data_IF_245191593954
#
_entry.id   IF_245191593954
#
_cell.length_a   1.000
_cell.length_b   1.000
_cell.length_c   1.000
_cell.angle_alpha   90.00
_cell.angle_beta   90.00
_cell.angle_gamma   90.00
#
_symmetry.space_group_name_H-M   'P 1'
#
loop_
_entity.id
_entity.type
_entity.pdbx_description
1 polymer ?
#
# COMPACT_ATOMS: atom_id res chain seq x y z
N UNK A 1 24.29 -14.42 -17.59
CA UNK A 1 23.06 -14.01 -18.93
C UNK A 1 21.44 -15.09 -18.06
N UNK A 2 21.63 -16.24 -17.64
CA UNK A 2 20.79 -17.06 -17.57
C UNK A 2 19.87 -16.38 -16.27
N UNK A 3 20.45 -15.79 -15.37
CA UNK A 3 19.60 -15.39 -14.03
C UNK A 3 18.56 -14.06 -14.69
N UNK A 4 19.45 -13.31 -15.18
CA UNK A 4 18.22 -11.71 -15.04
C UNK A 4 17.20 -12.58 -16.56
N UNK A 5 17.39 -13.28 -17.37
CA UNK A 5 16.62 -13.72 -18.33
C UNK A 5 15.53 -14.32 -17.26
N UNK A 6 15.38 -15.58 -16.60
CA UNK A 6 14.70 -16.17 -15.39
C UNK A 6 13.75 -15.21 -14.82
N UNK A 7 14.36 -13.83 -14.09
CA UNK A 7 13.94 -12.97 -13.68
C UNK A 7 12.83 -12.21 -14.64
N UNK A 8 13.31 -12.08 -15.93
CA UNK A 8 12.67 -11.26 -16.73
C UNK A 8 11.19 -12.14 -17.02
N UNK A 9 11.46 -13.39 -17.05
CA UNK A 9 10.60 -14.36 -17.76
C UNK A 9 9.72 -14.39 -16.65
N UNK A 10 9.90 -14.57 -15.24
CA UNK A 10 9.14 -14.56 -14.16
C UNK A 10 8.36 -13.42 -13.78
N UNK A 11 8.98 -12.28 -14.32
CA UNK A 11 8.42 -10.96 -13.44
C UNK A 11 7.00 -10.68 -14.73
N UNK A 12 7.47 -11.08 -16.02
CA UNK A 12 6.74 -11.02 -17.17
C UNK A 12 5.50 -11.92 -17.32
N UNK A 13 5.67 -13.30 -16.64
CA UNK A 13 4.31 -14.25 -16.49
C UNK A 13 3.76 -13.71 -15.06
N UNK A 14 4.01 -13.12 -14.36
CA UNK A 14 3.51 -13.14 -13.20
C UNK A 14 2.91 -11.38 -13.82
N UNK A 15 3.24 -10.22 -14.39
CA UNK A 15 2.53 -9.66 -14.78
C UNK A 15 1.44 -9.62 -15.77
N UNK A 16 1.75 -10.61 -16.35
CA UNK A 16 0.73 -11.46 -17.33
C UNK A 16 -0.86 -12.06 -16.64
N UNK A 17 -0.36 -12.96 -15.41
CA UNK A 17 -1.54 -13.64 -14.64
C UNK A 17 -2.16 -12.19 -13.79
N UNK A 18 -1.78 -11.46 -13.48
CA UNK A 18 -2.24 -10.11 -12.56
C UNK A 18 -3.17 -9.96 -13.70
N UNK A 19 -2.60 -8.93 -14.88
CA UNK A 19 -3.76 -8.65 -15.86
C UNK A 19 -4.97 -10.02 -16.22
N UNK A 20 -4.33 -10.94 -16.56
CA UNK A 20 -5.95 -11.92 -16.21
C UNK A 20 -6.67 -11.62 -15.29
N UNK A 21 -6.34 -12.26 -14.24
CA UNK A 21 -6.75 -12.11 -12.94
C UNK A 21 -7.94 -10.91 -12.37
N UNK A 22 -7.09 -9.61 -13.12
CA UNK A 22 -8.00 -8.58 -12.89
C UNK A 22 -9.20 -8.34 -13.93
N UNK A 23 -8.39 -8.51 -15.51
CA UNK A 23 -9.91 -9.06 -16.20
C UNK A 23 -11.28 -9.96 -15.62
N UNK A 24 -10.53 -11.14 -14.97
CA UNK A 24 -11.57 -11.96 -14.69
C UNK A 24 -12.12 -11.71 -13.46
N UNK A 25 -11.97 -10.89 -12.81
CA UNK A 25 -12.59 -10.45 -11.69
C UNK A 25 -13.36 -9.28 -11.69
N UNK A 26 -13.39 -8.42 -12.83
CA UNK A 26 -14.29 -7.68 -13.65
C UNK A 26 -15.58 -8.05 -14.27
N UNK A 27 -14.74 -9.19 -14.78
CA UNK A 27 -16.33 -10.00 -15.26
C UNK A 27 -17.54 -10.41 -13.92
N UNK A 28 -16.72 -11.07 -13.11
CA UNK A 28 -17.53 -11.09 -11.58
C UNK A 28 -18.07 -10.60 -10.82
N UNK A 29 -19.76 -10.96 -10.36
CA UNK A 29 -20.34 -9.42 -9.84
C UNK A 29 -21.14 -10.15 -9.92
N UNK A 30 -22.60 -9.38 -8.93
CA UNK A 30 -23.86 -9.23 -9.36
C UNK A 30 -24.23 -8.97 -10.38
N UNK A 31 -23.35 -8.10 -11.45
CA UNK A 31 -24.44 -8.19 -12.83
C UNK A 31 -23.51 -9.35 -13.59
N UNK A 32 -23.67 -10.39 -14.19
CA UNK A 32 -22.80 -10.66 -15.36
C UNK A 32 -22.69 -10.34 -16.36
N UNK A 33 -21.80 -9.74 -16.52
CA UNK A 33 -21.03 -9.14 -18.17
C UNK A 33 -19.67 -10.16 -18.71
N UNK A 34 -19.91 -10.37 -19.91
CA UNK A 34 -19.13 -10.71 -20.90
C UNK A 34 -17.68 -10.54 -20.50
N UNK A 35 -16.79 -11.56 -20.70
CA UNK A 35 -15.35 -10.84 -20.60
C UNK A 35 -14.30 -10.38 -21.63
N UNK A 36 -15.40 -10.48 -22.82
CA UNK A 36 -15.20 -9.32 -24.11
C UNK A 36 -15.89 -8.06 -23.62
N UNK A 37 -16.92 -7.82 -23.26
CA UNK A 37 -17.51 -6.63 -22.71
C UNK A 37 -16.35 -5.78 -21.60
N UNK A 38 -16.03 -6.82 -20.90
CA UNK A 38 -15.25 -6.40 -20.07
C UNK A 38 -14.16 -5.64 -20.38
N UNK A 39 -13.23 -5.97 -21.17
CA UNK A 39 -12.15 -6.13 -22.18
C UNK A 39 -12.67 -4.33 -22.97
N UNK A 40 -13.35 -4.43 -23.58
CA UNK A 40 -13.97 -3.31 -24.55
C UNK A 40 -14.01 -1.96 -23.31
N UNK A 41 -14.85 -2.76 -22.04
CA UNK A 41 -15.44 -1.51 -21.28
C UNK A 41 -14.27 -0.69 -20.70
N UNK A 42 -12.92 -1.99 -20.59
CA UNK A 42 -11.71 -1.72 -19.87
C UNK A 42 -10.89 -1.09 -20.62
N UNK A 43 -10.69 -0.89 -22.14
CA UNK A 43 -10.01 -0.42 -23.18
C UNK A 43 -10.61 1.36 -23.71
N UNK A 44 -11.71 0.92 -23.23
CA UNK A 44 -12.78 2.50 -23.58
C UNK A 44 -12.34 3.57 -22.24
N UNK A 45 -12.13 3.28 -21.32
CA UNK A 45 -12.35 3.38 -19.65
C UNK A 45 -10.35 3.86 -19.99
N UNK A 46 -9.63 3.48 -21.07
CA UNK A 46 -8.39 3.90 -20.94
C UNK A 46 -8.06 5.48 -21.00
N UNK A 47 -7.47 6.03 -20.52
CA UNK A 47 -7.56 7.49 -20.92
C UNK A 47 -5.86 8.26 -21.27
N UNK A 48 -5.40 8.57 -22.33
CA UNK A 48 -3.50 8.65 -22.70
C UNK A 48 -4.10 10.42 -23.37
N UNK A 49 -2.75 10.83 -22.98
CA UNK A 49 -2.22 12.25 -23.34
C UNK A 49 -2.60 12.17 -24.49
N UNK A 50 -2.59 13.10 -25.49
CA UNK A 50 -3.21 13.71 -26.61
C UNK A 50 -2.52 14.41 -27.37
N UNK A 51 -1.82 15.03 -26.52
CA UNK A 51 -1.48 16.41 -26.46
C UNK A 51 -1.24 17.49 -25.18
N UNK A 52 -0.72 19.00 -25.83
CA UNK A 52 -0.56 20.15 -24.93
C UNK A 52 -1.59 20.72 -25.88
N UNK A 53 -2.89 21.09 -24.49
CA UNK A 53 -3.34 22.68 -25.11
C UNK A 53 -3.05 23.63 -24.23
N UNK A 54 -3.43 24.65 -24.95
CA UNK A 54 -3.30 26.19 -23.63
C UNK A 54 -3.70 25.87 -22.22
N UNK A 55 -4.17 24.88 -21.92
CA UNK A 55 -4.34 24.93 -20.78
C UNK A 55 -4.13 23.70 -20.04
N UNK A 56 -3.23 22.72 -20.29
CA UNK A 56 -2.74 21.73 -19.72
C UNK A 56 -2.23 20.57 -20.98
N UNK A 57 -2.39 19.05 -19.84
CA UNK A 57 -2.29 17.99 -20.72
C UNK A 57 -3.62 17.81 -21.61
N UNK A 58 -4.05 17.68 -22.82
CA UNK A 58 -5.03 17.30 -23.27
C UNK A 58 -5.39 16.02 -22.98
N UNK A 59 -6.61 14.92 -22.52
CA UNK A 59 -6.84 13.66 -22.33
C UNK A 59 -7.64 13.47 -23.33
N UNK A 60 -7.57 12.24 -23.93
CA UNK A 60 -8.43 11.35 -24.83
C UNK A 60 -8.76 10.03 -24.80
N UNK A 61 -9.81 9.44 -24.76
CA UNK A 61 -10.17 8.60 -24.88
C UNK A 61 -9.13 7.44 -26.31
N UNK A 62 -8.56 6.77 -26.40
CA UNK A 62 -8.35 6.20 -27.76
C UNK A 62 -9.59 5.14 -28.93
N UNK A 63 -10.04 4.55 -27.68
CA UNK A 63 -11.05 3.54 -27.77
C UNK A 63 -12.38 3.68 -27.54
N UNK A 64 -13.71 3.50 -28.65
CA UNK A 64 -15.20 3.70 -28.27
C UNK A 64 -15.63 2.55 -28.97
N UNK A 65 -15.34 1.02 -28.50
CA UNK A 65 -16.13 -0.11 -28.62
C UNK A 65 -17.43 0.12 -28.14
N UNK A 66 -18.42 -0.23 -29.24
CA UNK A 66 -19.99 -0.63 -28.48
C UNK A 66 -20.25 -1.39 -27.75
N UNK A 67 -20.21 -0.86 -26.24
CA UNK A 67 -20.24 -1.65 -24.79
C UNK A 67 -21.68 -0.83 -24.23
N UNK A 68 -23.01 -1.57 -23.54
CA UNK A 68 -24.24 -1.24 -23.35
C UNK A 68 -23.60 -0.09 -22.31
N UNK A 69 -24.39 0.68 -21.99
CA UNK A 69 -24.17 2.05 -21.26
C UNK A 69 -24.00 1.78 -19.57
N UNK A 70 -24.78 0.85 -19.17
CA UNK A 70 -24.76 -0.01 -17.94
C UNK A 70 -23.87 -0.67 -17.55
N UNK A 71 -23.30 -1.73 -18.58
CA UNK A 71 -22.33 -2.01 -18.64
C UNK A 71 -20.21 -1.24 -18.38
N UNK A 72 -20.82 -0.24 -19.27
CA UNK A 72 -19.86 0.51 -19.31
C UNK A 72 -19.43 1.31 -18.24
N UNK A 73 -20.62 1.84 -17.25
CA UNK A 73 -20.54 2.27 -16.35
C UNK A 73 -20.48 1.44 -14.77
N UNK A 74 -20.54 0.14 -14.79
CA UNK A 74 -20.38 -0.88 -13.97
C UNK A 74 -18.64 -0.87 -14.14
N UNK A 75 -18.48 -1.43 -15.01
CA UNK A 75 -16.93 -1.99 -15.33
C UNK A 75 -16.23 -0.43 -15.01
N UNK A 76 -16.46 0.77 -15.45
CA UNK A 76 -15.39 1.69 -15.65
C UNK A 76 -15.20 2.46 -14.30
N UNK A 77 -16.23 2.02 -13.88
CA UNK A 77 -16.74 3.55 -12.00
C UNK A 77 -16.85 2.55 -10.95
N UNK A 78 -17.22 1.18 -10.87
CA UNK A 78 -17.62 0.68 -9.84
C UNK A 78 -16.37 -0.28 -10.04
N UNK A 79 -16.21 -1.51 -10.94
CA UNK A 79 -15.37 -2.83 -10.67
C UNK A 79 -14.07 -2.42 -10.64
N UNK A 80 -13.65 -1.62 -11.80
CA UNK A 80 -12.24 -1.31 -11.97
C UNK A 80 -11.45 -0.18 -11.39
N UNK A 81 -11.85 0.58 -10.66
CA UNK A 81 -11.70 1.29 -9.43
C UNK A 81 -10.83 0.09 -8.61
N UNK A 82 -12.08 -0.65 -8.58
CA UNK A 82 -12.11 -1.70 -7.06
C UNK A 82 -10.82 -2.56 -7.24
N UNK A 83 -10.63 -3.25 -8.34
CA UNK A 83 -9.40 -4.21 -8.80
C UNK A 83 -8.04 -3.78 -8.98
N UNK A 84 -8.10 -2.24 -9.06
CA UNK A 84 -6.93 -1.48 -9.57
C UNK A 84 -6.60 -0.63 -7.74
N UNK A 85 -7.31 -0.90 -7.36
CA UNK A 85 -7.12 -0.23 -5.70
C UNK A 85 -6.51 -1.75 -4.99
N UNK A 86 -7.44 -2.94 -5.20
CA UNK A 86 -6.46 -4.28 -4.98
C UNK A 86 -5.40 -4.37 -5.35
N UNK A 87 -4.85 -4.16 -6.74
CA UNK A 87 -3.66 -4.48 -7.31
C UNK A 87 -2.67 -3.71 -6.47
N UNK A 88 -3.24 -2.02 -6.38
CA UNK A 88 -1.94 -1.01 -5.80
C UNK A 88 -1.53 -1.50 -4.36
N UNK A 89 -2.80 -1.97 -3.76
CA UNK A 89 -2.63 -2.10 -2.38
C UNK A 89 -1.35 -3.54 -2.07
N UNK A 90 -2.07 -4.29 -2.77
CA UNK A 90 -1.29 -5.38 -2.98
C UNK A 90 0.18 -5.00 -3.22
N UNK A 91 0.42 -4.28 -4.15
CA UNK A 91 2.02 -3.96 -4.87
C UNK A 91 2.71 -3.48 -3.61
N UNK A 92 1.96 -2.07 -3.14
CA UNK A 92 2.55 -1.53 -1.84
C UNK A 92 3.10 -2.45 -0.64
N UNK A 93 1.79 -3.27 0.23
CA UNK A 93 2.68 -4.08 0.73
C UNK A 93 3.45 -5.17 0.62
N UNK A 94 3.25 -5.91 -0.89
CA UNK A 94 4.20 -6.77 -1.06
C UNK A 94 5.90 -6.20 -1.09
N UNK A 95 5.88 -5.06 -1.37
CA UNK A 95 7.01 -3.96 -1.67
C UNK A 95 7.59 -3.78 -0.26
N UNK A 96 6.90 -3.43 0.49
CA UNK A 96 7.30 -3.44 2.17
C UNK A 96 7.71 -4.34 2.74
N UNK A 97 6.92 -5.68 2.32
CA UNK A 97 7.25 -6.98 3.02
C UNK A 97 8.25 -7.84 2.57
N UNK A 98 8.65 -7.36 1.32
CA UNK A 98 9.81 -7.98 1.09
C UNK A 98 11.24 -7.05 1.87
N UNK A 99 11.28 -5.73 2.16
CA UNK A 99 12.14 -4.98 2.63
C UNK A 99 11.96 -5.66 4.14
N UNK A 100 10.45 -5.92 4.89
CA UNK A 100 10.82 -6.08 6.14
C UNK A 100 11.46 -7.82 6.40
N UNK A 101 11.10 -8.62 5.85
CA UNK A 101 11.32 -10.35 5.29
C UNK A 101 13.08 -9.59 5.02
N UNK A 102 13.57 -9.15 4.21
CA UNK A 102 15.29 -9.20 3.74
C UNK A 102 15.60 -8.34 5.22
N UNK A 103 14.99 -7.03 5.62
CA UNK A 103 15.13 -6.43 6.81
C UNK A 103 15.52 -7.38 8.47
N UNK A 104 14.80 -7.60 8.77
CA UNK A 104 14.56 -9.03 9.84
C UNK A 104 15.64 -10.25 9.70
N UNK A 105 15.52 -10.57 8.31
CA UNK A 105 16.21 -11.75 7.96
C UNK A 105 14.87 -13.26 8.41
N UNK A 106 13.98 -13.13 8.33
CA UNK A 106 12.93 -13.41 8.76
C UNK A 106 11.56 -13.22 7.99
N UNK A 107 11.07 -14.76 7.14
CA UNK A 107 10.39 -14.98 6.12
C UNK A 107 9.54 -15.00 6.56
N UNK A 108 9.18 -14.72 8.03
CA UNK A 108 7.16 -14.50 8.59
C UNK A 108 7.49 -12.79 8.85
N UNK A 109 8.26 -12.04 9.00
CA UNK A 109 8.22 -10.79 8.60
C UNK A 109 6.89 -9.90 8.02
N UNK A 110 6.29 -8.85 8.49
CA UNK A 110 5.41 -8.24 8.21
C UNK A 110 5.78 -6.64 7.90
N UNK A 111 5.19 -5.94 7.19
CA UNK A 111 5.20 -4.48 7.55
C UNK A 111 4.47 -4.10 8.62
N UNK A 112 3.05 -4.32 9.22
CA UNK A 112 2.72 -4.02 10.07
C UNK A 112 3.74 -4.06 11.60
N UNK A 113 4.35 -4.78 11.62
CA UNK A 113 5.60 -5.10 12.99
C UNK A 113 5.71 -3.74 13.56
N UNK A 114 6.30 -2.50 12.55
CA UNK A 114 7.18 -1.53 13.26
C UNK A 114 5.19 -0.29 13.75
N UNK A 115 4.19 -0.89 13.60
CA UNK A 115 3.25 -0.10 14.44
C UNK A 115 2.34 0.65 13.29
N UNK A 116 2.66 0.58 12.36
CA UNK A 116 2.43 1.52 11.00
C UNK A 116 0.73 1.22 10.94
N UNK A 117 0.61 0.44 10.64
CA UNK A 117 -1.12 -0.58 10.70
C UNK A 117 -1.87 0.01 11.94
N UNK A 118 -1.28 -0.44 13.16
CA UNK A 118 -2.24 0.30 14.23
C UNK A 118 -2.10 1.64 14.47
N UNK A 119 -1.27 2.48 13.70
CA UNK A 119 -1.34 3.92 14.05
C UNK A 119 -1.89 4.50 13.21
N UNK A 120 -2.48 3.76 11.93
CA UNK A 120 -3.52 4.04 10.50
C UNK A 120 -4.75 3.64 11.61
N UNK A 121 -5.09 2.86 12.35
CA UNK A 121 -6.68 2.42 12.89
C UNK A 121 -6.71 3.03 13.88
N UNK A 122 -6.16 4.03 14.25
CA UNK A 122 -5.78 4.77 16.07
C UNK A 122 -6.13 5.86 15.29
N UNK A 123 -5.78 6.31 14.01
CA UNK A 123 -6.19 7.90 13.49
C UNK A 123 -7.69 7.37 12.35
N UNK A 124 -7.64 6.47 11.98
CA UNK A 124 -9.13 6.57 11.62
C UNK A 124 -10.09 6.24 12.47
N UNK A 125 -9.88 5.56 13.30
CA UNK A 125 -10.78 5.06 14.44
C UNK A 125 -11.61 6.41 15.52
N UNK A 126 -10.11 6.90 15.51
CA UNK A 126 -10.69 8.34 16.43
C UNK A 126 -11.46 9.85 15.70
N UNK A 127 -11.29 9.50 14.26
CA UNK A 127 -11.62 10.39 13.26
C UNK A 127 -13.45 9.82 13.02
N UNK A 128 -13.41 8.60 13.32
CA UNK A 128 -15.11 7.90 13.53
C UNK A 128 -15.67 8.15 14.56
N UNK A 129 -14.92 8.12 15.30
CA UNK A 129 -16.06 8.27 16.91
C UNK A 129 -15.88 10.20 17.29
N UNK A 130 -14.55 10.70 17.09
CA UNK A 130 -14.79 12.19 17.46
C UNK A 130 -14.61 12.98 15.86
N UNK A 131 -15.66 12.94 15.31
CA UNK A 131 -15.42 13.60 14.27
C UNK A 131 -15.42 15.51 13.87
N UNK A 132 -15.50 16.06 15.13
CA UNK A 132 -16.02 17.26 15.53
C UNK A 132 -14.43 17.79 16.21
N UNK A 133 -13.65 17.07 16.90
CA UNK A 133 -11.87 17.15 17.22
C UNK A 133 -11.39 16.71 16.57
N UNK A 134 -11.48 15.48 15.50
CA UNK A 134 -10.73 15.17 14.52
C UNK A 134 -11.10 15.34 13.16
N UNK A 135 -11.02 16.89 12.64
CA UNK A 135 -11.69 17.40 11.33
C UNK A 135 -11.31 16.85 10.18
N UNK A 136 -9.97 16.02 10.29
CA UNK A 136 -9.77 15.57 8.74
C UNK A 136 -10.21 14.33 8.00
N UNK A 137 -9.99 14.67 7.03
CA UNK A 137 -10.17 13.56 6.14
C UNK A 137 -9.95 11.80 6.70
N UNK A 138 -10.70 11.07 7.02
CA UNK A 138 -10.23 9.41 7.50
C UNK A 138 -9.10 9.30 6.89
N UNK A 139 -8.81 9.31 5.78
CA UNK A 139 -7.88 8.71 4.77
C UNK A 139 -6.30 9.17 5.50
N UNK A 140 -6.83 10.80 5.34
CA UNK A 140 -5.60 11.29 6.06
C UNK A 140 -5.05 11.47 7.60
N UNK A 141 -5.93 11.06 8.36
CA UNK A 141 -6.15 10.87 9.82
C UNK A 141 -5.12 9.32 10.07
N UNK A 142 -5.98 8.36 9.52
CA UNK A 142 -4.95 7.08 8.92
C UNK A 142 -3.68 6.91 8.62
N UNK A 143 -3.47 7.77 7.29
CA UNK A 143 -2.41 8.01 6.75
C UNK A 143 -0.97 8.51 8.44
N UNK A 144 -1.73 9.88 8.53
CA UNK A 144 -0.78 10.51 9.99
C UNK A 144 -0.65 9.98 10.40
N UNK A 145 -1.69 9.14 11.18
CA UNK A 145 -1.40 8.10 12.98
C UNK A 145 -0.53 7.02 12.15
N UNK A 146 -0.30 6.63 10.91
CA UNK A 146 0.83 5.57 10.43
C UNK A 146 2.10 6.03 11.03
N UNK A 147 1.97 6.97 10.11
CA UNK A 147 3.73 7.79 10.40
C UNK A 147 4.09 8.40 11.60
N UNK A 148 3.03 8.87 12.30
CA UNK A 148 3.62 8.75 13.69
C UNK A 148 3.58 7.46 14.63
N UNK A 149 3.32 6.29 14.22
CA UNK A 149 3.71 5.31 14.83
C UNK A 149 4.51 4.60 14.79
N UNK A 150 4.92 4.51 13.33
CA UNK A 150 5.95 4.21 12.72
C UNK A 150 7.27 5.04 12.93
N UNK A 151 7.20 6.16 13.44
CA UNK A 151 8.64 6.98 13.48
C UNK A 151 8.73 7.38 15.24
N UNK A 152 7.25 6.77 16.09
CA UNK A 152 7.47 6.52 17.43
C UNK A 152 8.41 5.20 17.68
N UNK A 153 8.13 4.45 17.17
CA UNK A 153 8.59 2.91 16.59
C UNK A 153 10.27 3.19 16.84
N UNK A 154 10.37 3.77 15.83
CA UNK A 154 11.85 4.15 15.22
C UNK A 154 12.79 4.91 15.80
N UNK A 155 12.01 6.02 16.62
CA UNK A 155 12.19 7.10 17.59
C UNK A 155 12.83 6.10 19.13
N UNK A 156 12.08 5.38 19.47
CA UNK A 156 11.97 4.61 20.49
C UNK A 156 13.26 3.61 20.64
N UNK A 157 13.26 2.59 19.28
CA UNK A 157 14.78 1.71 18.80
C UNK A 157 15.85 2.33 18.81
N UNK A 158 15.72 3.27 18.21
CA UNK A 158 16.93 3.94 17.84
C UNK A 158 18.00 4.45 18.95
N UNK A 159 19.34 4.13 19.48
CA UNK A 159 20.11 4.63 20.35
C UNK A 159 21.57 5.18 20.10
N UNK A 160 22.10 6.40 20.13
CA UNK A 160 23.65 6.47 19.73
C UNK A 160 23.87 6.14 18.34
N UNK A 161 22.70 6.86 17.37
CA UNK A 161 22.25 6.60 15.77
C UNK A 161 22.45 5.41 15.24
N UNK A 162 22.54 4.08 15.72
CA UNK A 162 21.62 2.76 15.00
C UNK A 162 21.01 2.75 15.76
N UNK A 163 19.72 1.46 14.93
CA UNK A 163 18.61 1.06 15.01
C UNK A 163 18.98 -0.91 14.94
N UNK A 164 19.13 -1.11 16.38
CA UNK A 164 19.27 -2.42 16.21
C UNK A 164 18.20 -2.94 16.08
N UNK A 165 18.02 -4.42 15.08
CA UNK A 165 17.00 -5.34 14.73
C UNK A 165 15.89 -5.42 15.78
N UNK A 166 16.26 -5.89 16.43
CA UNK A 166 15.86 -6.91 17.62
C UNK A 166 15.36 -5.73 19.08
N UNK A 167 15.80 -4.50 19.25
CA UNK A 167 15.40 -3.34 19.32
C UNK A 167 14.14 -2.79 19.01
N UNK A 168 14.32 -2.91 17.88
CA UNK A 168 13.36 -2.29 16.57
C UNK A 168 11.39 -3.09 16.71
N UNK A 169 11.74 -4.24 16.96
CA UNK A 169 10.72 -5.49 16.81
C UNK A 169 10.34 -5.35 18.58
N UNK A 170 11.10 -5.30 19.74
CA UNK A 170 10.59 -5.09 20.89
C UNK A 170 10.13 -3.55 21.43
N UNK A 171 10.26 -2.61 20.64
CA UNK A 171 9.49 -1.39 20.54
C UNK A 171 8.31 -1.02 19.60
N UNK A 172 8.33 -1.76 18.22
CA UNK A 172 7.14 -2.37 17.68
C UNK A 172 5.89 -2.83 18.30
N UNK A 173 6.25 -3.72 18.97
CA UNK A 173 5.81 -5.02 19.68
C UNK A 173 5.06 -4.02 21.07
N UNK A 174 5.36 -3.42 21.28
CA UNK A 174 4.97 -2.25 22.75
C UNK A 174 4.32 -1.44 22.43
N UNK A 175 4.71 -0.44 21.12
CA UNK A 175 3.82 0.47 20.96
C UNK A 175 2.42 -0.01 19.91
N UNK A 176 2.46 -1.10 19.37
CA UNK A 176 1.20 -1.84 18.60
C UNK A 176 0.01 -2.00 20.03
N UNK A 177 0.31 -2.61 21.32
CA UNK A 177 -0.07 -3.32 22.19
C UNK A 177 -0.60 -1.79 23.05
N UNK A 178 0.06 -1.21 23.19
CA UNK A 178 -0.18 0.35 23.50
C UNK A 178 -1.30 0.80 22.48
N UNK A 179 -1.42 0.88 21.47
CA UNK A 179 -2.32 1.84 20.34
C UNK A 179 -3.10 0.79 20.34
N UNK A 180 -3.40 -0.32 20.51
CA UNK A 180 -4.22 -1.41 20.32
C UNK A 180 -5.09 -0.88 21.50
N UNK A 181 -4.48 -0.94 23.10
CA UNK A 181 -5.26 -0.49 23.94
C UNK A 181 -6.07 0.51 23.80
N UNK A 182 -5.74 2.06 22.82
CA UNK A 182 -6.39 3.16 22.84
C UNK A 182 -6.82 2.84 21.50
N UNK A 183 -6.95 2.11 20.83
CA UNK A 183 -7.74 1.70 19.92
C UNK A 183 -9.16 1.16 20.61
N UNK A 184 -9.25 0.09 21.12
CA UNK A 184 -9.72 -0.34 22.60
C UNK A 184 -10.99 1.11 23.60
N UNK A 185 -9.90 1.32 23.94
CA UNK A 185 -10.52 2.90 24.48
C UNK A 185 -11.24 3.46 23.68
N UNK A 186 -11.12 4.06 21.78
CA UNK A 186 -11.83 4.37 21.57
C UNK A 186 -13.31 4.48 21.31
N UNK A 187 -13.12 2.73 20.67
CA UNK A 187 -14.09 1.82 20.45
C UNK A 187 -15.56 1.72 21.87
N UNK A 188 -15.27 1.66 22.77
CA UNK A 188 -15.71 1.88 24.36
C UNK A 188 -16.69 3.65 23.85
N UNK A 189 -16.24 4.74 23.39
CA UNK A 189 -16.49 5.74 23.56
C UNK A 189 -17.47 5.39 21.76
N UNK A 190 -17.43 4.54 20.92
CA UNK A 190 -18.07 5.27 19.79
C UNK A 190 -19.83 4.99 19.70
N UNK A 191 -20.11 4.77 20.70
CA UNK A 191 -21.85 4.96 20.45
C UNK A 191 -22.53 4.42 19.07
N UNK A 192 -22.97 4.88 18.38
CA UNK A 192 -24.19 4.42 17.05
C UNK A 192 -22.44 4.59 15.93
N UNK A 193 -21.42 4.65 16.52
CA UNK A 193 -20.38 4.66 15.12
C UNK A 193 -19.56 2.97 15.50
N UNK A 194 -19.60 2.48 16.06
CA UNK A 194 -19.18 1.46 16.79
C UNK A 194 -18.97 0.63 15.25
N UNK A 195 -20.10 0.31 14.41
CA UNK A 195 -20.13 -0.80 13.37
C UNK A 195 -19.23 -0.26 12.35
N UNK A 196 -19.17 1.62 11.92
CA UNK A 196 -18.12 1.81 11.27
C UNK A 196 -17.26 1.72 11.56
N UNK A 197 -16.54 1.70 12.69
CA UNK A 197 -15.17 1.54 13.63
C UNK A 197 -15.02 0.02 13.58
N UNK A 198 -15.65 -0.73 13.62
CA UNK A 198 -15.13 -1.93 13.19
C UNK A 198 -15.37 -2.83 12.13
N UNK A 199 -15.96 -2.04 11.15
CA UNK A 199 -16.03 -2.60 9.45
C UNK A 199 -14.72 -1.62 8.97
N UNK A 200 -14.41 -0.26 9.16
CA UNK A 200 -12.95 -0.15 8.75
C UNK A 200 -11.95 -0.80 9.44
N UNK A 201 -11.78 -1.27 10.52
CA UNK A 201 -10.75 -2.33 11.60
C UNK A 201 -10.27 -3.21 10.39
N UNK A 202 -11.62 -3.98 9.80
CA UNK A 202 -11.23 -5.35 8.91
C UNK A 202 -10.89 -4.92 7.89
N UNK A 203 -10.45 -3.82 7.13
CA UNK A 203 -9.73 -3.42 5.78
C UNK A 203 -11.21 -3.96 4.61
N UNK A 204 -11.52 -3.22 3.84
CA UNK A 204 -12.62 -3.31 2.43
C UNK A 204 -12.32 -2.35 1.54
N UNK A 205 -12.28 -3.00 0.48
CA UNK A 205 -12.51 -2.04 -0.73
C UNK A 205 -13.68 -1.19 -1.52
N UNK A 206 -14.70 -1.46 -0.44
CA UNK A 206 -15.91 -0.47 -1.33
C UNK A 206 -16.16 0.41 -1.75
N UNK A 207 -15.55 1.51 -0.91
CA UNK A 207 -15.28 2.50 -1.02
C UNK A 207 -14.15 3.14 -1.90
N UNK A 208 -13.80 2.22 -3.20
CA UNK A 208 -12.69 2.28 -4.19
C UNK A 208 -12.84 3.65 -5.11
N UNK A 209 -11.90 4.35 -5.17
CA UNK A 209 -12.38 5.41 -6.68
C UNK A 209 -10.68 5.43 -7.30
N UNK A 210 -11.07 5.73 -8.82
CA UNK A 210 -9.41 6.15 -9.22
C UNK A 210 -8.86 7.30 -8.44
N UNK A 211 -9.34 8.56 -8.07
CA UNK A 211 -8.12 8.87 -6.81
C UNK A 211 -7.27 8.43 -5.64
N UNK A 212 -7.71 7.48 -5.08
CA UNK A 212 -7.53 6.42 -4.19
C UNK A 212 -6.50 5.72 -4.66
N UNK A 213 -6.72 5.19 -5.58
CA UNK A 213 -5.82 4.12 -6.47
C UNK A 213 -4.24 4.92 -7.05
N UNK A 214 -4.89 6.32 -7.54
CA UNK A 214 -3.74 7.23 -7.93
C UNK A 214 -2.95 7.69 -6.42
N UNK A 215 -3.83 8.07 -5.32
CA UNK A 215 -2.91 8.23 -4.16
C UNK A 215 -1.84 7.43 -3.56
N UNK A 216 -2.47 5.93 -3.60
CA UNK A 216 -1.49 4.40 -3.85
C UNK A 216 -0.76 4.43 -4.58
N UNK A 217 -0.11 4.72 -5.49
CA UNK A 217 0.09 4.30 -6.57
C UNK A 217 1.54 5.88 -6.49
N UNK A 218 1.11 6.55 -6.54
CA UNK A 218 1.96 7.88 -6.02
C UNK A 218 2.91 7.93 -5.05
N UNK A 219 2.42 6.99 -3.98
CA UNK A 219 3.58 6.83 -2.86
C UNK A 219 4.07 5.61 -3.51
N UNK A 220 3.46 4.13 -3.90
CA UNK A 220 4.08 2.85 -4.04
C UNK A 220 4.94 3.09 -4.97
N UNK A 221 4.65 4.09 -6.17
CA UNK A 221 5.82 3.58 -7.35
C UNK A 221 7.34 4.30 -6.46
N UNK A 222 7.08 5.11 -6.68
CA UNK A 222 8.53 5.94 -5.88
C UNK A 222 9.55 5.15 -4.31
N UNK A 223 8.18 4.32 -3.64
CA UNK A 223 8.79 3.41 -2.49
C UNK A 223 9.45 2.37 -3.77
N UNK A 224 9.20 1.66 -4.19
CA UNK A 224 9.12 0.29 -4.77
C UNK A 224 10.53 0.84 -5.52
N UNK A 225 10.62 1.53 -6.81
CA UNK A 225 11.68 1.88 -7.71
C UNK A 225 12.84 2.60 -6.52
N UNK A 226 13.15 2.91 -5.41
CA UNK A 226 13.68 3.10 -4.71
C UNK A 226 14.33 2.00 -3.78
N UNK A 227 13.25 0.78 -3.34
CA UNK A 227 13.84 -0.32 -2.63
C UNK A 227 14.59 -1.24 -3.92
N UNK A 228 13.78 -1.03 -4.95
CA UNK A 228 15.16 -1.69 -6.47
C UNK A 228 16.37 -1.41 -6.18
N UNK A 229 16.28 -0.15 -6.63
CA UNK A 229 18.02 0.75 -6.42
C UNK A 229 18.92 -0.02 -5.05
N UNK A 230 18.02 0.21 -3.87
CA UNK A 230 18.86 -1.17 -2.82
C UNK A 230 19.09 -2.45 -2.59
N UNK A 231 18.55 -2.73 -4.13
CA UNK A 231 17.93 -4.60 -4.00
C UNK A 231 19.48 -5.00 -3.67
N UNK A 232 20.55 -4.79 -3.83
CA UNK A 232 21.84 -5.34 -4.03
C UNK A 232 22.14 -5.10 -2.32
N UNK A 233 21.94 -4.06 -1.53
CA UNK A 233 22.08 -3.81 -0.25
C UNK A 233 21.58 -4.44 0.71
N UNK A 234 19.89 -4.64 0.19
CA UNK A 234 19.50 -5.36 1.12
C UNK A 234 19.46 -6.82 0.99
N UNK A 235 19.93 -7.13 -0.22
CA UNK A 235 20.92 -9.17 -0.04
C UNK A 235 22.26 -9.12 0.85
N UNK A 236 23.05 -7.91 0.83
CA UNK A 236 23.82 -8.00 1.45
C UNK A 236 23.58 -7.96 2.88
N UNK A 237 22.54 -7.09 3.51
CA UNK A 237 21.59 -7.29 5.05
C UNK A 237 21.94 -8.59 5.45
N UNK A 238 21.12 -9.86 4.24
CA UNK A 238 20.82 -11.00 4.64
C UNK A 238 21.78 -12.23 5.26
N UNK A 239 22.88 -11.45 4.94
CA UNK A 239 24.43 -12.16 5.71
C UNK A 239 24.49 -11.67 7.29
N UNK A 240 23.96 -10.65 7.40
CA UNK A 240 24.32 -10.01 8.36
C UNK A 240 25.45 -8.43 8.43
N UNK A 241 24.55 -7.55 9.64
CA UNK A 241 24.56 -6.31 9.54
C UNK A 241 26.61 -5.70 9.54
N UNK A 242 27.63 -7.02 10.19
CA UNK A 242 29.29 -7.13 10.31
C UNK A 242 29.14 -7.41 8.98
N UNK A 243 28.83 -8.50 8.19
CA UNK A 243 29.05 -8.58 6.60
C UNK A 243 28.93 -7.93 5.78
N UNK A 244 27.43 -6.91 5.62
CA UNK A 244 27.22 -6.15 5.00
C UNK A 244 28.07 -4.97 4.81
N UNK A 245 28.43 -4.11 6.28
CA UNK A 245 29.16 -3.40 5.88
C UNK A 245 30.65 -3.57 5.85
N UNK A 246 31.22 -4.86 5.78
CA UNK A 246 32.91 -5.33 5.40
C UNK A 246 32.30 -5.30 3.80
N UNK A 247 30.87 -5.38 3.11
CA UNK A 247 30.79 -5.38 1.59
C UNK A 247 30.70 -3.97 0.98
N UNK A 248 31.02 -2.73 2.08
CA UNK A 248 30.94 -1.50 2.17
C UNK A 248 29.23 -0.80 1.94
N UNK A 249 28.42 -1.65 2.83
CA UNK A 249 27.44 -1.13 2.51
C UNK A 249 27.34 -0.37 4.07
N UNK A 250 26.38 1.03 3.53
CA UNK A 250 26.64 1.94 5.08
C UNK A 250 25.25 1.27 5.77
N UNK A 251 25.26 0.68 6.15
CA UNK A 251 24.05 -0.13 6.73
C UNK A 251 22.86 0.58 7.80
N UNK A 252 23.36 2.13 8.30
CA UNK A 252 22.43 2.46 9.25
C UNK A 252 21.58 3.56 8.15
N UNK A 253 22.47 3.82 6.99
CA UNK A 253 21.69 5.03 6.05
C UNK A 253 20.74 3.83 5.39
N UNK A 254 21.23 2.57 5.06
CA UNK A 254 20.36 1.52 4.60
C UNK A 254 19.24 1.58 5.00
N UNK A 255 19.14 0.98 6.09
CA UNK A 255 18.43 0.70 7.19
C UNK A 255 17.33 1.78 7.08
N UNK A 256 17.34 2.70 7.50
CA UNK A 256 16.44 4.03 7.47
C UNK A 256 15.86 4.42 6.36
N UNK A 257 16.54 4.35 4.98
CA UNK A 257 15.86 4.68 3.51
C UNK A 257 14.64 3.70 3.68
N UNK A 258 15.33 2.30 3.57
CA UNK A 258 14.23 0.96 3.58
C UNK A 258 13.04 1.40 4.67
N UNK A 259 13.35 1.58 5.87
CA UNK A 259 12.36 1.79 6.52
C UNK A 259 11.14 2.50 6.47
N UNK A 260 11.69 3.59 5.94
CA UNK A 260 11.14 4.59 5.37
C UNK A 260 10.26 4.51 4.50
N UNK A 261 10.73 3.85 3.48
CA UNK A 261 10.04 3.79 2.38
C UNK A 261 8.72 2.66 2.52
N UNK A 262 8.98 1.57 2.96
CA UNK A 262 8.51 0.18 3.54
C UNK A 262 7.40 0.88 4.78
N UNK A 263 7.29 2.08 5.48
CA UNK A 263 5.98 2.67 5.76
C UNK A 263 5.42 3.55 5.39
N UNK A 264 5.95 4.39 4.39
CA UNK A 264 5.10 5.30 3.57
C UNK A 264 4.49 4.06 2.30
N UNK A 265 4.82 3.73 1.95
CA UNK A 265 4.52 2.45 1.32
C UNK A 265 2.89 1.88 1.80
N UNK A 266 3.22 1.22 3.06
CA UNK A 266 2.19 0.60 4.33
C UNK A 266 0.82 1.39 4.57
N UNK A 267 1.42 2.43 4.71
CA UNK A 267 0.87 4.08 4.90
C UNK A 267 -0.24 4.11 4.17
N UNK A 268 0.04 4.42 2.86
CA UNK A 268 -1.15 4.79 1.88
C UNK A 268 -1.60 3.63 1.44
N UNK A 269 -1.08 2.49 1.64
CA UNK A 269 -2.11 1.43 1.53
C UNK A 269 -3.00 1.22 2.44
N UNK A 270 -3.24 1.12 3.61
CA UNK A 270 -3.76 0.87 4.30
C UNK A 270 -4.78 2.21 4.94
N UNK A 271 -4.28 3.20 4.57
CA UNK A 271 -5.36 4.58 4.41
C UNK A 271 -6.02 4.50 3.58
N UNK A 272 -5.87 4.15 2.21
CA UNK A 272 -6.68 4.12 0.94
C UNK A 272 -7.98 2.75 1.32
N UNK A 273 -7.38 1.34 2.17
CA UNK A 273 -7.73 0.18 1.88
C UNK A 273 -9.12 0.31 3.53
#
# INVERSE_FOLDING_TARGET
MYRRARTVAWSGGLAAALVLAMLAAAAVGPVRIGLLDVGRAALNALVVPAGLDGSGIRWVHPFGFEVERSHQVIVGKLRLPRIALGAAVGFALATAGTVMQGFFRNPMADPSIIGVSTGAAVGAVATIVFPLAVPFSLQWAAFAGALLAGFGVYLIASEGGRTPVATLLLAGVAVQTFLGAVISFLLLYAGDSLERAVYWLMGHLHTSSWPKVWSVLLVAIPAYVLVAYYARDLNALLLGETDAHTLGVEVERTKRVLLAASSLATAAAVAAA
#
